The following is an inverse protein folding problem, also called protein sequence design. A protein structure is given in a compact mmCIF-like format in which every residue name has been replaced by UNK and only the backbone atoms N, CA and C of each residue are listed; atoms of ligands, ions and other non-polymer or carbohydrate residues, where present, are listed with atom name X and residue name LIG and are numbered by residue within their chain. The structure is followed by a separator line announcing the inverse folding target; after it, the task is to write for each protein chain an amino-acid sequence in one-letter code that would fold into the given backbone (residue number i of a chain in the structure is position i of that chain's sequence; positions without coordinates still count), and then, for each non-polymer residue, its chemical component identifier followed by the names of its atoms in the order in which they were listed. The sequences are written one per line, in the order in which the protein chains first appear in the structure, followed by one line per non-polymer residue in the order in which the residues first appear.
data_IF_932394251548
#
_entry.id   IF_932394251548
#
_cell.length_a   1.000
_cell.length_b   1.000
_cell.length_c   1.000
_cell.angle_alpha   90.00
_cell.angle_beta   90.00
_cell.angle_gamma   90.00
#
_symmetry.space_group_name_H-M   'P 1'
#
loop_
_entity.id
_entity.type
_entity.pdbx_description
1 polymer ?
#
# COMPACT_ATOMS: atom_id res chain seq x y z
N UNK A 1 26.29 -4.78 -3.59
CA UNK A 1 24.95 -5.70 -3.60
C UNK A 1 23.68 -4.64 -3.95
N UNK A 2 22.42 -5.22 -5.18
CA UNK A 2 21.51 -4.05 -5.42
C UNK A 2 20.75 -4.32 -3.96
N UNK A 3 20.26 -3.49 -3.52
CA UNK A 3 19.25 -3.75 -2.83
C UNK A 3 17.82 -4.10 -2.77
N UNK A 4 17.41 -4.99 -2.69
CA UNK A 4 15.79 -5.14 -3.16
C UNK A 4 14.86 -3.86 -2.36
N UNK A 5 14.57 -3.22 -3.08
CA UNK A 5 13.88 -1.93 -2.40
C UNK A 5 11.93 -2.56 -2.91
N UNK A 6 11.62 -3.60 -1.38
CA UNK A 6 10.47 -3.53 -1.87
C UNK A 6 9.44 -2.06 -1.47
N UNK A 7 8.47 -1.88 -2.52
CA UNK A 7 7.82 -0.82 -2.30
C UNK A 7 5.93 -1.01 -1.82
N UNK A 8 5.88 -1.25 -0.70
CA UNK A 8 4.46 -2.04 -0.18
C UNK A 8 4.12 -0.41 -0.46
N UNK A 9 3.01 -0.32 -1.49
CA UNK A 9 2.01 0.40 -1.19
C UNK A 9 0.34 0.01 -0.97
N UNK A 10 0.05 0.08 0.41
CA UNK A 10 -1.82 -0.28 0.86
C UNK A 10 -2.45 0.89 -0.29
N UNK A 11 -3.58 0.06 -0.71
CA UNK A 11 -4.17 0.81 -1.61
C UNK A 11 -5.15 0.64 -0.66
N UNK A 12 -5.71 1.31 0.79
CA UNK A 12 -6.73 1.33 1.28
C UNK A 12 -7.85 2.46 0.45
N UNK A 13 -9.24 1.53 0.17
CA UNK A 13 -10.67 2.35 -0.35
C UNK A 13 -11.12 3.18 0.49
N UNK A 14 -10.69 4.39 0.94
CA UNK A 14 -11.21 5.37 1.57
C UNK A 14 -12.08 6.19 0.78
N UNK A 15 -12.96 5.49 -0.14
CA UNK A 15 -14.45 6.24 -0.59
C UNK A 15 -14.78 5.29 -1.66
N UNK A 16 -15.68 4.45 -1.14
CA UNK A 16 -16.74 3.93 -1.72
C UNK A 16 -17.29 4.15 -3.49
N UNK A 17 -16.76 5.21 -3.95
CA UNK A 17 -17.35 6.16 -4.70
C UNK A 17 -16.25 6.12 -6.50
N UNK A 18 -15.15 6.10 -6.01
CA UNK A 18 -14.52 6.11 -7.65
C UNK A 18 -14.18 4.89 -8.12
N UNK A 19 -14.27 4.79 -9.42
CA UNK A 19 -13.50 3.55 -10.00
C UNK A 19 -11.89 3.17 -10.13
N UNK A 20 -11.93 2.39 -9.94
CA UNK A 20 -10.36 1.56 -9.11
C UNK A 20 -9.65 0.96 -10.48
N UNK A 21 -8.59 2.03 -10.20
CA UNK A 21 -7.47 1.55 -11.31
C UNK A 21 -6.21 1.85 -10.62
N UNK A 22 -5.00 0.77 -11.08
CA UNK A 22 -3.62 0.92 -10.69
C UNK A 22 -2.28 1.73 -11.11
N UNK A 23 -3.43 2.38 -12.43
CA UNK A 23 -2.23 3.26 -12.87
C UNK A 23 -1.97 4.33 -12.27
N UNK A 24 -2.17 5.18 -11.20
CA UNK A 24 -1.81 5.76 -10.08
C UNK A 24 -0.72 5.46 -9.62
N UNK A 25 -0.72 4.35 -8.86
CA UNK A 25 0.49 3.56 -8.22
C UNK A 25 1.73 3.23 -8.90
N UNK A 26 1.42 2.41 -10.02
CA UNK A 26 2.10 2.08 -11.56
C UNK A 26 3.27 3.36 -11.54
N UNK A 27 2.49 4.19 -11.61
CA UNK A 27 3.34 5.17 -12.07
C UNK A 27 4.12 6.16 -11.68
N UNK A 28 3.73 5.60 -9.96
CA UNK A 28 4.23 6.38 -8.44
C UNK A 28 5.47 5.51 -8.69
N UNK A 29 5.14 4.22 -8.50
CA UNK A 29 6.57 3.43 -8.63
C UNK A 29 7.67 3.57 -9.44
N UNK A 30 7.24 3.58 -10.91
CA UNK A 30 8.21 4.05 -12.51
C UNK A 30 8.87 5.21 -11.75
N UNK A 31 8.18 6.34 -11.41
CA UNK A 31 8.83 7.77 -10.79
C UNK A 31 10.14 7.05 -9.99
N UNK A 32 9.55 6.34 -8.92
CA UNK A 32 10.55 5.82 -7.65
C UNK A 32 11.91 5.00 -8.54
N UNK A 33 12.04 4.26 -9.42
CA UNK A 33 12.68 3.64 -9.98
C UNK A 33 13.60 4.65 -10.82
N UNK A 34 13.11 5.48 -11.55
CA UNK A 34 13.80 6.60 -12.25
C UNK A 34 14.45 7.16 -10.98
N UNK A 35 13.78 7.80 -9.88
CA UNK A 35 14.56 8.94 -8.87
C UNK A 35 15.76 8.48 -8.19
N UNK A 36 15.76 6.77 -8.16
CA UNK A 36 16.42 5.62 -7.74
C UNK A 36 17.76 5.43 -8.64
N UNK A 37 17.41 6.17 -9.85
CA UNK A 37 18.87 5.68 -10.90
C UNK A 37 19.10 4.28 -11.39
N UNK A 38 17.91 3.98 -11.80
CA UNK A 38 17.04 2.61 -12.44
C UNK A 38 17.64 1.27 -11.19
N UNK A 39 17.19 2.02 -10.71
CA UNK A 39 17.58 0.64 -8.95
C UNK A 39 16.34 -0.70 -9.64
N UNK A 40 16.86 -1.78 -9.37
CA UNK A 40 15.51 -2.45 -9.58
C UNK A 40 14.46 -2.28 -7.87
N UNK A 41 13.08 -2.62 -8.80
CA UNK A 41 12.11 -2.63 -7.23
C UNK A 41 11.33 -3.63 -7.49
N UNK A 42 10.44 -4.14 -6.36
CA UNK A 42 9.43 -4.59 -6.45
C UNK A 42 7.95 -3.92 -5.99
N UNK A 43 6.71 -3.66 -6.72
CA UNK A 43 5.46 -3.08 -6.30
C UNK A 43 5.04 -4.02 -5.84
N UNK A 44 4.66 -3.88 -4.65
CA UNK A 44 3.44 -4.83 -4.26
C UNK A 44 2.14 -4.19 -4.08
N UNK A 45 1.02 -4.42 -4.86
CA UNK A 45 0.22 -4.31 -4.55
C UNK A 45 -1.11 -4.84 -3.55
N UNK A 46 -1.67 -4.51 -2.56
CA UNK A 46 -2.52 -5.55 -2.08
C UNK A 46 -4.01 -5.01 -2.34
N UNK A 47 -4.78 -5.44 -3.07
CA UNK A 47 -6.39 -5.05 -3.46
C UNK A 47 -7.48 -6.62 -3.52
N UNK A 48 -8.92 -5.69 -3.14
CA UNK A 48 -9.95 -6.68 -3.02
C UNK A 48 -10.44 -7.15 -4.09
N UNK A 49 -10.06 -6.95 -5.38
CA UNK A 49 -10.57 -7.73 -6.81
C UNK A 49 -11.62 -7.03 -7.45
N UNK A 50 -11.61 -5.72 -7.58
CA UNK A 50 -12.27 -4.56 -8.27
C UNK A 50 -11.55 -4.18 -8.77
N UNK A 51 -10.70 -4.35 -10.12
CA UNK A 51 -10.73 -2.81 -11.28
C UNK A 51 -11.87 -2.74 -11.85
N UNK A 52 -12.23 -1.30 -12.01
CA UNK A 52 -14.45 -1.40 -11.93
C UNK A 52 -14.43 -1.73 -13.71
N UNK A 53 -15.22 -3.15 -13.44
CA UNK A 53 -15.85 -2.86 -14.87
C UNK A 53 -16.92 -2.13 -15.07
N UNK A 54 -17.60 -1.62 -16.10
CA UNK A 54 -18.19 -0.55 -16.42
C UNK A 54 -19.59 -1.83 -16.16
N UNK A 55 -20.46 -1.65 -15.58
CA UNK A 55 -22.11 -2.41 -16.04
C UNK A 55 -22.11 -2.06 -17.73
N UNK A 56 -21.23 -1.42 -18.45
CA UNK A 56 -22.03 -1.07 -19.99
C UNK A 56 -21.15 -1.99 -20.93
N UNK A 57 -20.08 -2.33 -20.40
CA UNK A 57 -19.40 -3.30 -21.38
C UNK A 57 -19.45 -4.38 -21.56
N UNK A 58 -19.72 -4.51 -22.88
CA UNK A 58 -19.91 -5.82 -23.51
C UNK A 58 -19.14 -6.98 -23.06
N UNK A 59 -19.30 -8.32 -23.01
CA UNK A 59 -18.57 -9.41 -22.92
C UNK A 59 -17.03 -9.28 -23.67
N UNK A 60 -16.23 -8.96 -23.00
CA UNK A 60 -14.79 -8.93 -24.15
C UNK A 60 -13.98 -7.57 -23.97
N UNK A 61 -14.85 -6.10 -23.43
CA UNK A 61 -14.57 -4.92 -23.54
C UNK A 61 -14.01 -4.67 -22.66
N UNK A 62 -12.91 -4.09 -22.70
CA UNK A 62 -12.31 -3.24 -21.52
C UNK A 62 -12.92 -2.07 -20.75
N UNK A 63 -12.96 -1.82 -19.55
CA UNK A 63 -13.38 -0.54 -19.11
C UNK A 63 -12.38 0.55 -19.33
N UNK A 64 -12.90 1.93 -19.09
CA UNK A 64 -11.76 2.72 -19.32
C UNK A 64 -10.32 2.73 -18.05
N UNK A 65 -10.77 1.97 -17.21
CA UNK A 65 -10.01 1.67 -15.80
C UNK A 65 -9.29 0.58 -15.90
N UNK A 66 -9.89 -0.27 -16.96
CA UNK A 66 -8.54 -1.83 -17.05
C UNK A 66 -7.93 -1.13 -18.08
N UNK A 67 -8.02 -0.65 -19.23
CA UNK A 67 -7.30 -0.31 -19.71
C UNK A 67 -6.04 0.75 -19.56
N UNK A 68 -6.32 1.75 -18.68
CA UNK A 68 -5.10 2.45 -18.38
C UNK A 68 -4.51 1.71 -17.20
N UNK A 69 -5.15 0.51 -16.36
CA UNK A 69 -4.24 -0.06 -15.76
C UNK A 69 -3.16 -1.05 -16.61
N UNK A 70 -3.65 -1.55 -17.56
CA UNK A 70 -3.15 -1.98 -18.81
C UNK A 70 -1.87 -1.31 -19.23
N UNK A 71 -2.49 0.10 -19.72
CA UNK A 71 -1.15 0.94 -20.15
C UNK A 71 -0.26 1.26 -19.09
N UNK A 72 -0.34 1.40 -18.22
CA UNK A 72 0.90 1.69 -16.77
C UNK A 72 1.72 0.16 -16.86
N UNK A 73 0.83 -1.17 -17.15
CA UNK A 73 1.75 -2.03 -16.88
C UNK A 73 2.89 -2.58 -17.88
N UNK A 74 1.98 -2.23 -19.00
CA UNK A 74 3.08 -2.24 -20.33
C UNK A 74 3.81 -0.78 -20.35
N UNK A 75 3.64 0.25 -19.67
CA UNK A 75 4.59 1.10 -20.11
C UNK A 75 5.28 0.73 -18.73
N UNK A 76 5.54 0.28 -17.62
CA UNK A 76 6.36 -0.17 -16.65
C UNK A 76 7.31 -1.17 -17.24
N UNK A 77 6.57 -1.70 -18.15
CA UNK A 77 8.10 -3.08 -18.68
C UNK A 77 9.01 -2.63 -18.87
N UNK A 78 9.47 -0.84 -19.47
CA UNK A 78 10.50 -0.26 -19.73
C UNK A 78 11.65 -0.15 -18.68
N UNK A 79 11.03 -0.35 -17.60
CA UNK A 79 11.66 -0.33 -16.73
C UNK A 79 12.25 -1.50 -15.38
N UNK A 80 13.31 -0.97 -14.77
CA UNK A 80 13.65 -2.19 -14.27
C UNK A 80 12.47 -2.41 -12.19
N UNK A 81 11.52 -2.93 -12.66
CA UNK A 81 10.17 -2.82 -11.90
C UNK A 81 9.50 -4.32 -12.20
N UNK A 82 8.85 -4.88 -11.31
CA UNK A 82 8.33 -5.95 -10.79
C UNK A 82 7.34 -5.63 -10.44
N UNK A 83 5.85 -6.29 -10.95
CA UNK A 83 4.46 -5.91 -10.00
C UNK A 83 3.76 -6.91 -9.49
N UNK A 84 3.62 -7.25 -8.20
CA UNK A 84 2.89 -8.53 -7.22
C UNK A 84 1.55 -7.74 -7.22
N UNK A 85 0.89 -8.17 -7.83
CA UNK A 85 -0.76 -7.75 -7.10
C UNK A 85 -1.28 -9.19 -6.08
N UNK A 86 -1.53 -8.49 -4.77
CA UNK A 86 -2.23 -9.88 -3.89
C UNK A 86 -3.21 -9.44 -3.61
N UNK A 87 -4.59 -10.46 -3.86
CA UNK A 87 -5.79 -10.19 -3.78
C UNK A 87 -6.03 -10.91 -3.00
N UNK A 88 -7.10 -9.76 -1.95
CA UNK A 88 -7.72 -10.36 -1.02
C UNK A 88 -9.24 -10.14 -1.03
N UNK A 89 -10.18 -10.81 0.31
CA UNK A 89 -11.74 -11.47 0.11
C UNK A 89 -11.57 -11.87 -1.32
N UNK A 90 -12.95 -11.88 -1.75
CA UNK A 90 -14.06 -13.22 -2.41
C UNK A 90 -13.44 -13.47 -3.36
N UNK A 91 -13.00 -11.72 -4.24
CA UNK A 91 -13.04 -12.01 -5.75
C UNK A 91 -13.96 -11.27 -6.00
N UNK A 92 -14.83 -11.68 -8.05
CA UNK A 92 -13.83 -11.98 -8.46
C UNK A 92 -12.29 -11.65 -9.63
N UNK A 93 -11.49 -13.04 -9.34
CA UNK A 93 -10.18 -12.96 -9.97
C UNK A 93 -10.00 -12.98 -11.49
N UNK A 94 -11.23 -13.56 -12.11
CA UNK A 94 -11.14 -13.83 -13.54
C UNK A 94 -10.17 -13.24 -14.34
N UNK A 95 -10.56 -12.04 -14.46
CA UNK A 95 -10.20 -10.69 -14.86
C UNK A 95 -8.61 -10.38 -14.62
N UNK A 96 -8.03 -10.67 -13.32
CA UNK A 96 -6.81 -10.45 -13.15
C UNK A 96 -5.80 -11.64 -13.36
N UNK A 97 -6.39 -12.60 -13.52
CA UNK A 97 -5.81 -14.07 -14.40
C UNK A 97 -5.74 -13.45 -15.95
N UNK A 98 -6.55 -12.89 -16.51
CA UNK A 98 -6.57 -12.47 -17.75
C UNK A 98 -5.53 -11.45 -18.17
N UNK A 99 -5.39 -11.00 -17.27
CA UNK A 99 -3.89 -9.65 -16.99
C UNK A 99 -2.57 -10.01 -17.68
N UNK A 100 -2.47 -11.20 -17.06
CA UNK A 100 -1.03 -12.28 -16.62
C UNK A 100 -0.95 -12.57 -18.37
N UNK A 101 -2.32 -13.42 -18.70
CA UNK A 101 -2.31 -13.90 -20.03
C UNK A 101 -2.01 -13.20 -21.12
N UNK A 102 -3.20 -11.55 -20.99
CA UNK A 102 -3.12 -10.71 -22.23
C UNK A 102 -2.61 -9.47 -22.25
N UNK A 103 -1.31 -9.12 -21.66
CA UNK A 103 -0.64 -7.95 -21.78
C UNK A 103 0.47 -7.99 -23.22
N UNK A 104 -0.20 -7.25 -24.35
CA UNK A 104 0.16 -7.71 -25.91
C UNK A 104 1.29 -6.52 -25.26
N UNK A 105 2.46 -6.43 -26.30
CA UNK A 105 3.38 -5.89 -26.27
C UNK A 105 4.28 -5.06 -25.17
N UNK A 106 4.31 -5.85 -24.05
CA UNK A 106 6.05 -5.92 -23.28
C UNK A 106 7.00 -6.54 -23.58
N UNK A 107 8.22 -5.33 -23.11
CA UNK A 107 9.54 -5.94 -23.18
C UNK A 107 9.55 -6.99 -22.64
N UNK A 108 9.63 -7.63 -21.49
CA UNK A 108 9.38 -8.79 -20.62
C UNK A 108 8.03 -9.05 -19.34
N UNK A 109 7.85 -10.09 -18.96
CA UNK A 109 6.58 -10.06 -18.15
C UNK A 109 7.31 -9.66 -16.76
N UNK A 110 6.69 -8.95 -16.23
CA UNK A 110 6.59 -8.11 -15.10
C UNK A 110 5.31 -7.75 -14.54
N UNK A 111 4.75 -8.88 -14.18
CA UNK A 111 3.14 -8.29 -13.42
C UNK A 111 2.76 -9.92 -13.17
N UNK A 112 2.59 -10.26 -11.55
CA UNK A 112 2.18 -11.56 -11.05
C UNK A 112 1.14 -11.35 -10.30
N UNK A 113 -0.26 -11.97 -10.21
CA UNK A 113 -1.32 -12.02 -9.28
C UNK A 113 -1.02 -13.20 -8.90
N UNK A 114 -1.55 -12.90 -7.25
CA UNK A 114 -1.33 -13.52 -6.12
C UNK A 114 -2.65 -13.65 -5.61
N UNK A 115 -3.96 -15.03 -5.42
CA UNK A 115 -4.71 -15.18 -4.80
C UNK A 115 -4.51 -15.38 -3.07
N UNK A 116 -4.51 -14.39 -2.27
CA UNK A 116 -4.24 -14.59 -0.80
C UNK A 116 -5.29 -15.41 -0.05
N UNK A 117 -6.64 -14.90 -0.19
CA UNK A 117 -7.62 -15.53 0.32
C UNK A 117 -7.30 -17.09 -0.23
N UNK A 118 -7.19 -17.69 -1.29
CA UNK A 118 -7.57 -19.02 -1.53
C UNK A 118 -6.01 -20.04 -1.09
N UNK A 119 -4.98 -19.51 -0.39
CA UNK A 119 -3.63 -19.36 -0.25
C UNK A 119 -3.91 -19.70 1.26
N UNK A 120 -4.72 -19.10 1.85
CA UNK A 120 -5.05 -18.86 3.48
C UNK A 120 -6.34 -19.48 3.92
N UNK A 121 -7.03 -19.49 3.07
CA UNK A 121 -7.77 -21.07 3.20
C UNK A 121 -7.41 -22.22 3.36
N UNK A 122 -6.76 -22.88 2.81
CA UNK A 122 -5.76 -24.48 2.91
C UNK A 122 -6.30 -24.55 4.07
N UNK A 123 -6.35 -26.22 3.92
CA UNK A 123 -6.63 -26.69 5.64
C UNK A 123 -5.09 -27.08 5.77
N UNK A 124 -3.77 -26.41 5.99
CA UNK A 124 -2.76 -26.94 6.03
C UNK A 124 -2.12 -25.77 7.05
N UNK A 125 -1.05 -26.08 8.02
CA UNK A 125 -0.60 -25.17 8.95
C UNK A 125 0.02 -23.90 8.63
N UNK A 126 -0.12 -22.66 9.53
CA UNK A 126 0.34 -21.41 9.19
C UNK A 126 1.48 -21.15 8.66
N UNK A 127 2.37 -21.71 8.75
CA UNK A 127 4.17 -22.03 8.03
C UNK A 127 3.52 -22.47 6.85
N UNK A 128 2.97 -23.34 6.74
CA UNK A 128 3.05 -23.70 5.26
C UNK A 128 1.92 -23.18 4.26
N UNK A 129 1.15 -22.29 4.94
CA UNK A 129 0.60 -20.97 3.96
C UNK A 129 1.22 -19.73 3.80
N UNK A 130 2.05 -20.08 4.76
CA UNK A 130 3.14 -18.44 4.63
C UNK A 130 3.94 -18.69 3.68
N UNK A 131 4.97 -20.05 3.53
CA UNK A 131 5.60 -20.57 2.60
C UNK A 131 5.04 -20.49 1.05
N UNK A 132 3.77 -21.06 1.17
CA UNK A 132 3.05 -21.23 -0.28
C UNK A 132 2.81 -19.29 -0.71
N UNK A 133 2.38 -18.74 0.24
CA UNK A 133 2.28 -17.29 -0.14
C UNK A 133 3.17 -16.48 -0.69
N UNK A 134 4.51 -16.84 0.20
CA UNK A 134 5.88 -16.50 -0.39
C UNK A 134 6.46 -16.94 -1.47
N UNK A 135 5.78 -18.05 -2.13
CA UNK A 135 6.41 -19.21 -3.13
C UNK A 135 5.67 -18.25 -4.51
N UNK A 136 4.67 -18.09 -4.18
CA UNK A 136 3.88 -17.57 -5.31
C UNK A 136 3.53 -16.21 -5.45
N UNK A 137 4.36 -15.24 -4.86
CA UNK A 137 4.25 -14.07 -4.31
C UNK A 137 5.91 -13.43 -4.84
N UNK A 138 6.77 -14.53 -5.03
CA UNK A 138 8.64 -14.34 -5.13
C UNK A 138 9.29 -14.99 -6.47
N UNK A 139 8.13 -16.25 -7.15
CA UNK A 139 8.58 -17.23 -7.82
C UNK A 139 8.97 -16.63 -9.30
N UNK A 140 8.22 -15.21 -9.75
CA UNK A 140 8.68 -15.02 -11.47
C UNK A 140 10.16 -13.74 -10.72
N UNK A 141 9.87 -13.23 -9.37
CA UNK A 141 10.41 -12.06 -9.37
C UNK A 141 12.11 -12.24 -9.82
N UNK A 142 12.77 -13.36 -9.36
CA UNK A 142 14.32 -14.19 -9.96
C UNK A 142 14.32 -13.59 -11.47
N UNK A 143 13.61 -14.30 -12.57
CA UNK A 143 13.56 -14.00 -13.69
C UNK A 143 13.32 -12.89 -14.24
N UNK A 144 11.96 -12.09 -13.73
CA UNK A 144 11.77 -10.70 -14.13
C UNK A 144 13.00 -9.78 -13.84
N UNK A 145 13.71 -10.33 -12.73
CA UNK A 145 15.06 -9.04 -12.36
C UNK A 145 16.19 -9.60 -13.43
N UNK A 146 16.26 -11.09 -13.53
CA UNK A 146 16.99 -11.63 -14.63
C UNK A 146 17.05 -10.49 -15.67
N UNK A 147 15.84 -10.71 -16.92
CA UNK A 147 15.33 -9.87 -17.95
C UNK A 147 15.35 -8.73 -17.73
N UNK A 148 15.69 -7.54 -16.97
CA UNK A 148 15.82 -6.34 -16.66
C UNK A 148 17.47 -6.20 -16.89
N UNK A 149 18.13 -7.20 -16.31
CA UNK A 149 19.84 -6.91 -16.93
C UNK A 149 20.07 -7.44 -18.55
N UNK A 150 19.26 -8.24 -19.27
CA UNK A 150 19.39 -8.66 -20.21
C UNK A 150 18.99 -7.90 -21.35
N UNK A 151 17.87 -6.58 -20.50
CA UNK A 151 17.23 -6.59 -21.67
C UNK A 151 17.80 -4.67 -21.28
N UNK A 152 19.41 -4.31 -20.40
CA UNK A 152 19.76 -3.45 -20.18
C UNK A 152 18.60 -2.19 -19.59
N UNK A 153 17.90 -2.78 -19.13
CA UNK A 153 16.86 -1.97 -17.89
C UNK A 153 17.80 -1.24 -16.38
N UNK A 154 18.42 -2.19 -15.83
CA UNK A 154 18.47 -1.84 -14.50
C UNK A 154 20.16 -0.78 -14.78
N UNK A 155 19.95 0.37 -14.08
CA UNK A 155 21.08 1.29 -13.99
C UNK A 155 20.75 2.58 -14.92
N UNK A 156 19.28 2.33 -16.01
CA UNK A 156 18.93 3.29 -16.78
C UNK A 156 18.26 4.23 -16.55
N UNK A 157 18.31 5.33 -16.38
CA UNK A 157 17.19 6.60 -16.20
C UNK A 157 16.78 6.98 -17.57
N UNK A 158 15.74 6.66 -17.87
CA UNK A 158 15.17 6.99 -19.09
C UNK A 158 14.85 8.66 -18.92
N UNK A 159 14.47 9.16 -18.45
CA UNK A 159 14.04 10.68 -18.47
C UNK A 159 12.53 10.76 -18.94
N UNK A 160 11.88 9.82 -19.00
CA UNK A 160 10.81 9.86 -19.44
C UNK A 160 9.43 9.31 -18.68
N UNK A 161 9.56 9.11 -17.40
CA UNK A 161 8.80 9.11 -16.28
C UNK A 161 7.76 10.06 -16.01
N UNK A 162 6.60 10.41 -15.55
CA UNK A 162 6.27 11.59 -15.09
C UNK A 162 6.33 11.70 -13.56
N UNK A 163 6.68 12.70 -13.32
CA UNK A 163 6.69 13.02 -11.65
C UNK A 163 5.15 13.25 -11.18
N UNK A 164 5.42 11.79 -9.75
CA UNK A 164 4.59 11.36 -9.39
C UNK A 164 4.39 12.49 -7.36
N UNK A 165 3.97 13.43 -7.56
CA UNK A 165 3.47 14.11 -5.87
C UNK A 165 2.59 12.68 -5.26
N UNK A 166 2.74 12.18 -4.41
CA UNK A 166 1.58 11.35 -3.35
C UNK A 166 0.60 12.73 -2.53
N UNK A 167 -0.39 12.55 -2.70
CA UNK A 167 -0.77 13.25 -1.58
C UNK A 167 -0.88 13.30 -0.58
N UNK A 168 -0.44 13.93 0.37
CA UNK A 168 -0.35 13.57 1.70
C UNK A 168 -1.07 12.53 2.48
N UNK A 169 -1.33 12.03 3.14
CA UNK A 169 -2.28 11.06 3.56
C UNK A 169 -3.46 11.83 4.51
N UNK A 170 -4.92 11.44 4.08
CA UNK A 170 -5.81 12.11 4.25
C UNK A 170 -6.13 11.78 6.03
N UNK A 171 -6.07 13.02 6.49
CA UNK A 171 -5.79 13.40 8.17
C UNK A 171 -7.63 13.37 8.26
N UNK A 172 -8.18 12.43 9.21
CA UNK A 172 -8.84 12.51 9.73
C UNK A 172 -10.17 13.83 10.27
N UNK A 173 -11.47 13.76 9.83
CA UNK A 173 -11.87 14.97 9.89
C UNK A 173 -12.03 15.20 11.37
N UNK A 174 -11.72 14.62 12.44
CA UNK A 174 -11.78 15.22 13.56
C UNK A 174 -10.76 16.72 13.79
N UNK A 175 -10.05 16.62 13.08
CA UNK A 175 -8.87 17.87 12.79
C UNK A 175 -9.06 18.65 12.38
N UNK A 176 -9.69 19.12 11.26
CA UNK A 176 -10.47 20.09 10.57
C UNK A 176 -11.27 21.11 11.62
N UNK A 177 -11.99 20.03 12.66
CA UNK A 177 -12.80 21.90 13.42
C UNK A 177 -11.54 22.16 14.72
N UNK A 178 -10.97 21.83 14.53
CA UNK A 178 -9.72 22.29 15.68
C UNK A 178 -9.04 23.53 15.40
N UNK A 179 -9.57 24.23 14.45
CA UNK A 179 -8.72 25.41 13.92
C UNK A 179 -9.98 26.90 13.72
N UNK A 180 -11.08 26.34 14.00
CA UNK A 180 -12.38 27.38 13.93
C UNK A 180 -12.82 27.25 15.06
N UNK A 181 -12.97 27.10 16.78
CA UNK A 181 -13.66 27.29 17.72
C UNK A 181 -12.82 27.81 19.22
N UNK A 182 -13.63 29.46 18.90
CA UNK A 182 -13.37 29.82 20.41
C UNK A 182 -14.33 29.49 21.29
N UNK A 183 -13.58 29.60 22.68
CA UNK A 183 -13.71 28.29 23.56
C UNK A 183 -15.31 29.29 24.17
N UNK A 184 -16.63 28.48 24.01
CA UNK A 184 -17.71 28.61 25.00
C UNK A 184 -18.02 27.43 25.50
N UNK A 185 -17.83 27.10 26.42
CA UNK A 185 -18.75 26.35 27.74
C UNK A 185 -19.90 25.26 27.18
N UNK A 186 -19.22 24.14 28.27
CA UNK A 186 -20.53 23.49 29.07
C UNK A 186 -21.06 22.04 28.44
N UNK A 187 -20.43 20.64 28.79
CA UNK A 187 -21.22 19.81 28.82
C UNK A 187 -21.61 18.71 27.21
N UNK A 188 -21.23 17.57 27.21
CA UNK A 188 -22.31 16.44 27.50
C UNK A 188 -21.61 15.32 26.72
N UNK A 189 -21.61 14.25 28.04
CA UNK A 189 -22.51 13.12 27.67
C UNK A 189 -21.50 11.84 26.99
N UNK A 190 -20.45 10.95 27.93
CA UNK A 190 -19.67 9.50 27.39
C UNK A 190 -20.58 8.51 26.95
N UNK A 191 -20.14 8.19 25.30
CA UNK A 191 -20.40 6.67 25.75
C UNK A 191 -19.80 6.19 24.09
N UNK A 192 -18.86 5.43 24.67
CA UNK A 192 -18.43 4.16 23.74
C UNK A 192 -16.92 4.50 23.03
N UNK A 193 -15.68 4.15 23.31
CA UNK A 193 -14.87 3.95 22.16
C UNK A 193 -13.74 3.42 22.96
N UNK A 194 -13.95 1.96 23.68
CA UNK A 194 -13.07 1.28 24.47
C UNK A 194 -11.60 0.68 23.55
N UNK A 195 -11.88 0.84 22.11
CA UNK A 195 -10.92 0.24 21.37
C UNK A 195 -9.85 1.53 21.61
N UNK A 196 -10.06 2.93 21.86
CA UNK A 196 -9.23 3.75 21.53
C UNK A 196 -8.36 4.14 22.92
N UNK A 197 -8.11 3.25 24.12
CA UNK A 197 -7.44 3.23 24.95
C UNK A 197 -6.28 2.24 25.30
N UNK A 198 -6.02 1.46 24.43
CA UNK A 198 -5.11 0.88 24.22
C UNK A 198 -4.02 0.94 23.28
N UNK A 199 -2.79 0.81 23.78
CA UNK A 199 -1.29 1.56 23.39
C UNK A 199 -1.21 1.54 21.75
N UNK A 200 -0.92 2.06 20.60
CA UNK A 200 -0.84 1.47 19.30
C UNK A 200 0.54 0.71 18.68
N UNK A 201 1.60 0.35 19.80
CA UNK A 201 2.78 -0.01 19.43
C UNK A 201 2.54 -1.47 20.11
N UNK A 202 2.03 -1.70 21.01
CA UNK A 202 2.23 -2.99 21.74
C UNK A 202 0.89 -3.83 21.89
N UNK A 203 -0.37 -2.75 21.35
CA UNK A 203 -1.51 -3.20 21.64
C UNK A 203 -1.99 -3.75 22.80
N UNK A 204 -1.72 -4.29 24.00
CA UNK A 204 -1.66 -4.42 25.54
C UNK A 204 -2.11 -3.93 26.45
N UNK A 205 -1.08 -2.18 26.68
CA UNK A 205 -0.88 -1.62 27.84
C UNK A 205 -2.46 -0.61 27.50
N UNK A 206 -3.01 0.26 28.43
CA UNK A 206 -2.91 1.67 27.61
C UNK A 206 -2.34 2.93 28.18
N UNK A 207 -3.43 3.62 27.21
CA UNK A 207 -2.03 4.60 26.84
C UNK A 207 -2.28 6.06 27.80
N UNK A 208 -1.05 6.09 28.96
CA UNK A 208 -0.63 6.64 29.82
C UNK A 208 0.52 7.67 29.78
N UNK A 209 1.11 7.75 28.51
CA UNK A 209 1.95 8.88 28.14
C UNK A 209 1.62 9.54 26.70
N UNK A 210 1.87 10.51 26.98
CA UNK A 210 1.72 11.34 26.01
C UNK A 210 2.86 12.45 25.44
N UNK A 211 3.00 12.44 23.97
CA UNK A 211 4.09 13.25 23.68
C UNK A 211 3.87 14.67 23.27
N UNK A 212 4.21 16.03 23.31
CA UNK A 212 4.39 16.75 23.06
C UNK A 212 3.31 17.15 21.79
N UNK A 213 3.15 16.58 20.82
CA UNK A 213 2.13 16.98 19.49
C UNK A 213 0.67 16.03 20.26
N UNK A 214 0.66 15.73 21.25
CA UNK A 214 -0.70 15.45 21.77
C UNK A 214 -1.28 13.99 21.51
N UNK A 215 -0.36 13.08 20.97
CA UNK A 215 -0.62 11.40 20.21
C UNK A 215 0.47 10.59 22.09
N UNK A 216 -0.78 9.97 21.87
CA UNK A 216 -0.77 8.91 23.07
C UNK A 216 0.08 7.28 22.72
N UNK A 217 0.78 6.64 23.73
CA UNK A 217 1.38 5.01 24.21
C UNK A 217 1.05 5.02 25.59
N UNK A 218 1.52 3.25 25.71
CA UNK A 218 1.59 3.10 27.35
C UNK A 218 3.01 3.98 27.61
N UNK A 219 3.78 3.89 28.47
CA UNK A 219 4.99 4.14 29.08
C UNK A 219 6.14 3.76 28.77
N UNK A 220 6.04 2.14 28.37
CA UNK A 220 7.16 1.07 28.24
C UNK A 220 7.50 1.70 26.88
N UNK A 221 6.33 1.87 25.78
CA UNK A 221 6.94 1.96 24.45
C UNK A 221 7.27 3.18 24.48
N UNK A 222 6.63 4.32 25.17
CA UNK A 222 6.94 5.86 24.62
C UNK A 222 8.09 6.50 25.61
N UNK A 223 8.95 5.84 26.26
CA UNK A 223 10.37 6.00 27.07
C UNK A 223 11.26 6.55 26.36
N UNK A 224 11.66 5.51 25.21
CA UNK A 224 12.90 5.72 24.60
C UNK A 224 12.58 6.10 23.30
N UNK A 225 11.09 6.64 22.28
CA UNK A 225 10.50 7.30 21.06
C UNK A 225 11.59 8.58 20.59
N UNK A 226 12.43 8.49 19.56
CA UNK A 226 13.22 10.18 19.27
C UNK A 226 11.74 10.70 18.86
N UNK A 227 10.91 9.74 18.24
CA UNK A 227 10.10 10.52 16.93
C UNK A 227 8.52 9.72 17.27
N UNK A 228 7.81 10.95 17.42
CA UNK A 228 6.35 9.87 18.03
C UNK A 228 6.17 9.31 16.81
N UNK A 229 5.37 7.99 16.65
CA UNK A 229 4.85 7.03 15.88
C UNK A 229 3.84 7.11 15.08
N UNK A 230 2.82 8.03 15.10
CA UNK A 230 1.62 8.41 14.85
C UNK A 230 2.11 9.60 13.64
N UNK A 231 3.07 10.64 14.13
CA UNK A 231 2.92 12.00 13.16
C UNK A 231 4.39 12.31 12.84
N UNK A 232 5.59 11.18 13.31
CA UNK A 232 6.44 11.49 13.02
C UNK A 232 7.29 12.41 13.67
N UNK A 233 6.75 13.53 14.69
CA UNK A 233 7.07 14.83 15.31
C UNK A 233 8.47 14.26 16.14
N UNK A 234 9.20 15.11 16.09
CA UNK A 234 10.68 14.94 17.13
C UNK A 234 9.94 14.89 18.44
N UNK A 235 9.87 14.04 20.01
CA UNK A 235 9.21 13.80 20.84
C UNK A 235 10.15 15.02 21.62
N UNK A 236 9.78 16.23 21.98
CA UNK A 236 10.69 17.29 22.92
C UNK A 236 9.97 17.01 24.35
N UNK A 237 8.76 16.72 24.50
CA UNK A 237 8.31 16.52 25.93
C UNK A 237 7.39 15.33 25.74
N UNK A 238 7.20 14.42 27.20
CA UNK A 238 6.82 13.30 27.83
C UNK A 238 6.21 13.47 29.16
N UNK A 239 4.10 13.57 28.98
CA UNK A 239 3.58 14.08 29.77
C UNK A 239 2.76 12.40 30.52
N UNK A 240 2.92 12.13 31.78
CA UNK A 240 2.46 11.27 32.53
C UNK A 240 1.08 11.01 32.53
N UNK A 241 -0.02 10.35 32.11
CA UNK A 241 -1.22 10.64 32.30
C UNK A 241 -1.54 10.05 33.61
N UNK A 242 -2.63 10.73 34.71
CA UNK A 242 -2.97 9.85 35.73
C UNK A 242 -4.69 9.86 35.84
N UNK A 243 -4.64 8.16 35.33
CA UNK A 243 -6.09 8.02 35.18
C UNK A 243 -6.89 8.36 36.44
N UNK A 244 -7.73 9.34 36.95
CA UNK A 244 -8.36 9.24 38.24
C UNK A 244 -9.39 8.17 38.58
#
# INVERSE_FOLDING_TARGET
MPLLMIMGFSVSMRTIHRPTSFAPVVEAAVDIVERSGGQYHVLVIIADGQVTRSVDTSEGELSPQEKKTIDSIVMASNYPLSIVLVGVGDGPWDDMRKFDDKVPARDFDNFQFVNFTSIMEKNVSSQQKETAFALAALMEVPLQYKATIELGLLGRVTGKAKRVNPLPPPIPSSQRQASMRQPSSLQSTATGDDQNQVCPICLTNNKDLAFGCGHMTCRECGENLQRCPICRAVVRSRLRLYSG
#
